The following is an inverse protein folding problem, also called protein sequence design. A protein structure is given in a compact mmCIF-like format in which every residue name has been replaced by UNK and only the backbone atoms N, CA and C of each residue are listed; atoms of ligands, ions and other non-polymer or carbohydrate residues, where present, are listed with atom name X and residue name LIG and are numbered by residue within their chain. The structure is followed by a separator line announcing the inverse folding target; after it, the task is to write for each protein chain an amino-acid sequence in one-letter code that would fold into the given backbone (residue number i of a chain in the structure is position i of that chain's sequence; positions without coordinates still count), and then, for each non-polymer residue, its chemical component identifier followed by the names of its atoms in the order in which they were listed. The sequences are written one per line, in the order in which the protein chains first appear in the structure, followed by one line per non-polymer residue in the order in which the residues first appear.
data_IF_587857393454
#
_entry.id   IF_587857393454
#
_cell.length_a   1.000
_cell.length_b   1.000
_cell.length_c   1.000
_cell.angle_alpha   90.00
_cell.angle_beta   90.00
_cell.angle_gamma   90.00
#
_symmetry.space_group_name_H-M   'P 1'
#
loop_
_entity.id
_entity.type
_entity.pdbx_description
1 polymer ?
#
# COMPACT_ATOMS: atom_id res chain seq x y z
N UNK A 1 -17.32 -19.16 -38.35
CA UNK A 1 -17.51 -18.22 -37.12
C UNK A 1 -16.20 -17.17 -36.68
N UNK A 2 -16.60 -16.17 -36.83
CA UNK A 2 -15.81 -15.18 -36.49
C UNK A 2 -14.69 -15.53 -34.72
N UNK A 3 -13.96 -15.34 -34.29
CA UNK A 3 -13.64 -15.63 -32.70
C UNK A 3 -13.99 -14.71 -32.31
N UNK A 4 -14.92 -15.77 -31.34
CA UNK A 4 -15.35 -14.68 -30.32
C UNK A 4 -13.78 -13.48 -29.63
N UNK A 5 -14.05 -12.11 -29.91
CA UNK A 5 -13.44 -11.32 -29.06
C UNK A 5 -13.21 -11.82 -27.74
N UNK A 6 -12.24 -12.16 -27.29
CA UNK A 6 -11.90 -12.37 -25.96
C UNK A 6 -11.86 -11.26 -24.76
N UNK A 7 -13.43 -11.45 -24.34
CA UNK A 7 -13.84 -9.94 -23.41
C UNK A 7 -12.68 -9.87 -22.84
N UNK A 8 -11.80 -9.05 -22.81
CA UNK A 8 -11.12 -8.37 -21.59
C UNK A 8 -11.77 -8.57 -20.58
N UNK A 9 -11.82 -8.80 -19.51
CA UNK A 9 -12.25 -8.82 -18.04
C UNK A 9 -11.46 -8.07 -17.52
N UNK A 10 -13.19 -6.98 -17.29
CA UNK A 10 -12.19 -5.92 -16.34
C UNK A 10 -11.59 -6.40 -15.22
N UNK A 11 -10.40 -6.39 -14.45
CA UNK A 11 -10.30 -7.09 -13.54
C UNK A 11 -10.31 -6.07 -11.92
N UNK A 12 -11.10 -6.21 -11.64
CA UNK A 12 -11.83 -5.43 -9.99
C UNK A 12 -11.02 -5.81 -9.53
N UNK A 13 -9.69 -4.75 -8.47
CA UNK A 13 -8.85 -5.09 -7.40
C UNK A 13 -9.11 -5.38 -6.20
N UNK A 14 -9.21 -6.06 -5.17
CA UNK A 14 -9.50 -6.45 -4.07
C UNK A 14 -8.99 -4.74 -3.37
N UNK A 15 -9.66 -4.74 -2.18
CA UNK A 15 -9.48 -3.47 -1.77
C UNK A 15 -10.39 -1.94 -1.80
N UNK A 16 -10.35 -0.46 -1.47
CA UNK A 16 -10.88 0.36 -1.51
C UNK A 16 -10.89 1.03 -3.16
N UNK A 17 -11.64 1.58 -3.77
CA UNK A 17 -11.64 2.19 -4.96
C UNK A 17 -11.00 3.67 -4.40
N UNK A 18 -10.23 4.50 -5.49
CA UNK A 18 -9.92 5.81 -5.20
C UNK A 18 -7.90 5.73 -5.39
N UNK A 19 -7.47 6.72 -5.17
CA UNK A 19 -6.17 7.19 -5.61
C UNK A 19 -5.42 7.39 -3.95
N UNK A 20 -6.18 8.18 -2.95
CA UNK A 20 -5.82 8.28 -1.72
C UNK A 20 -5.53 7.31 -0.85
N UNK A 21 -4.89 6.07 -1.67
CA UNK A 21 -4.73 5.14 -0.42
C UNK A 21 -3.85 5.25 0.84
N UNK A 22 -4.22 4.44 2.10
CA UNK A 22 -3.59 4.80 3.19
C UNK A 22 -2.32 3.37 3.40
N UNK A 23 -1.35 3.92 4.00
CA UNK A 23 -0.73 3.33 4.51
C UNK A 23 -0.90 2.96 6.26
N UNK A 24 -0.40 1.56 7.05
CA UNK A 24 -0.37 1.33 8.37
C UNK A 24 0.74 0.92 8.92
N UNK A 25 1.19 0.99 9.74
CA UNK A 25 2.49 0.41 10.00
C UNK A 25 1.98 -0.39 11.36
N UNK A 26 2.00 -1.63 11.26
CA UNK A 26 1.41 -2.95 12.29
C UNK A 26 2.36 -3.66 13.06
N UNK A 27 2.12 -4.30 14.34
CA UNK A 27 3.18 -4.99 14.78
C UNK A 27 3.07 -5.36 16.36
N UNK A 28 3.85 -6.06 16.96
CA UNK A 28 3.55 -6.40 18.73
C UNK A 28 4.04 -4.99 19.39
N UNK A 29 4.18 -5.02 20.51
CA UNK A 29 4.56 -3.64 21.01
C UNK A 29 6.60 -3.83 20.93
N UNK A 30 7.36 -2.86 21.12
CA UNK A 30 8.43 -2.79 21.11
C UNK A 30 9.16 -3.02 19.98
N UNK A 31 8.72 -3.40 19.00
CA UNK A 31 9.27 -4.33 17.83
C UNK A 31 9.95 -2.64 17.02
N UNK A 32 9.92 -1.24 17.31
CA UNK A 32 10.58 -0.75 16.41
C UNK A 32 9.82 0.27 15.69
N UNK A 33 8.16 -0.17 15.57
CA UNK A 33 7.10 0.66 15.02
C UNK A 33 7.13 2.30 15.03
N UNK A 34 7.14 3.19 16.24
CA UNK A 34 7.01 4.36 16.49
C UNK A 34 8.89 5.03 15.48
N UNK A 35 9.90 4.34 15.98
CA UNK A 35 10.98 4.83 15.83
C UNK A 35 11.08 4.49 14.18
N UNK A 36 10.94 3.64 13.35
CA UNK A 36 10.38 3.28 12.13
C UNK A 36 9.59 4.53 11.25
N UNK A 37 8.74 4.88 12.20
CA UNK A 37 8.21 5.85 11.57
C UNK A 37 8.30 7.25 11.49
N UNK A 38 9.13 7.87 12.76
CA UNK A 38 9.76 9.05 12.67
C UNK A 38 10.80 8.93 12.11
N UNK A 39 11.80 7.51 11.41
CA UNK A 39 12.87 7.75 10.32
C UNK A 39 12.27 8.02 8.82
N UNK A 40 11.17 7.30 8.71
CA UNK A 40 10.42 7.44 7.47
C UNK A 40 10.29 8.90 7.14
N UNK A 41 9.21 9.24 8.41
CA UNK A 41 8.99 10.90 8.03
C UNK A 41 10.00 12.26 8.15
N UNK A 42 10.95 11.37 8.63
CA UNK A 42 12.53 12.49 8.90
C UNK A 42 11.80 13.40 9.90
N UNK A 43 11.25 13.03 10.97
CA UNK A 43 10.79 13.71 11.95
C UNK A 43 10.88 13.44 13.35
N UNK A 44 11.40 14.20 14.34
CA UNK A 44 11.67 14.10 15.68
C UNK A 44 10.90 14.23 16.32
N UNK A 45 9.63 13.34 16.54
CA UNK A 45 8.92 13.32 17.37
C UNK A 45 9.18 12.64 18.63
N UNK A 46 8.89 13.22 20.06
CA UNK A 46 9.19 12.50 20.92
C UNK A 46 8.98 11.01 21.23
N UNK A 47 10.17 10.51 21.78
CA UNK A 47 9.96 9.21 22.24
C UNK A 47 9.24 8.91 22.93
N UNK A 48 7.82 7.83 22.77
CA UNK A 48 7.35 7.37 23.63
C UNK A 48 7.54 5.45 24.24
N UNK A 49 8.48 5.75 24.61
CA UNK A 49 9.38 4.40 24.67
C UNK A 49 8.94 3.36 25.81
N UNK A 50 8.02 4.26 27.12
CA UNK A 50 7.62 3.21 28.36
C UNK A 50 6.44 2.94 28.36
N UNK A 51 5.20 3.61 27.08
CA UNK A 51 3.70 2.98 27.61
C UNK A 51 3.00 1.93 27.05
N UNK A 52 2.85 0.82 27.15
CA UNK A 52 2.30 -0.09 26.52
C UNK A 52 0.57 0.13 26.23
N UNK A 53 0.49 1.06 26.97
CA UNK A 53 -1.05 0.82 26.96
C UNK A 53 -1.93 2.32 27.11
N UNK A 54 -1.41 3.12 26.54
CA UNK A 54 -1.99 4.18 26.53
C UNK A 54 -2.66 4.34 24.94
N UNK A 55 -3.91 4.63 25.07
CA UNK A 55 -4.77 4.49 23.49
C UNK A 55 -4.09 6.30 23.07
N UNK A 56 -3.37 6.00 22.58
CA UNK A 56 -2.87 7.41 21.37
C UNK A 56 -3.75 7.46 20.11
N UNK A 57 -4.35 8.04 19.38
CA UNK A 57 -4.84 8.34 18.42
C UNK A 57 -3.88 8.09 17.19
N UNK A 58 -3.93 7.32 15.80
CA UNK A 58 -2.85 7.00 14.96
C UNK A 58 -2.56 8.37 14.60
N UNK A 59 -1.21 8.19 14.68
CA UNK A 59 -0.50 9.54 13.81
C UNK A 59 -0.28 9.26 12.34
N UNK A 60 -0.60 10.37 11.77
CA UNK A 60 -1.46 10.41 10.11
C UNK A 60 0.44 11.20 9.83
N UNK A 61 0.95 10.84 8.74
CA UNK A 61 2.20 11.31 7.91
C UNK A 61 2.33 11.47 6.50
N UNK A 62 2.72 12.14 6.16
CA UNK A 62 2.97 12.02 4.54
C UNK A 62 4.36 11.80 4.08
N UNK A 63 4.75 10.81 3.50
CA UNK A 63 5.78 10.96 2.86
C UNK A 63 6.29 11.23 1.67
N UNK A 64 7.26 11.46 0.94
CA UNK A 64 7.58 11.56 -0.32
C UNK A 64 7.59 10.56 -0.92
N UNK A 65 6.98 10.29 -2.37
CA UNK A 65 7.81 9.01 -3.20
C UNK A 65 9.04 9.52 -3.81
N UNK A 66 10.04 9.01 -3.91
CA UNK A 66 11.23 8.84 -4.62
C UNK A 66 11.08 8.31 -5.76
N UNK A 67 11.52 9.16 -6.50
CA UNK A 67 11.26 8.65 -8.25
C UNK A 67 12.34 9.52 -8.92
N UNK A 68 13.25 8.76 -9.59
CA UNK A 68 14.24 9.17 -10.69
C UNK A 68 13.58 9.79 -11.65
N UNK A 69 12.59 9.26 -12.24
CA UNK A 69 12.40 10.15 -13.18
C UNK A 69 11.34 11.74 -13.22
N UNK A 70 10.61 11.72 -12.19
CA UNK A 70 10.35 13.04 -11.64
C UNK A 70 11.52 13.63 -11.69
N UNK A 71 12.65 13.64 -10.80
CA UNK A 71 14.27 14.26 -10.66
C UNK A 71 14.50 14.70 -11.82
N UNK A 72 14.51 13.65 -12.78
CA UNK A 72 14.98 13.92 -13.71
C UNK A 72 14.39 15.40 -14.73
N UNK A 73 13.03 15.27 -14.99
CA UNK A 73 11.71 15.70 -15.46
C UNK A 73 12.33 17.08 -14.69
N UNK A 74 12.49 17.20 -13.20
CA UNK A 74 12.65 18.94 -12.80
C UNK A 74 13.99 19.28 -13.01
N UNK A 75 15.17 18.49 -12.97
CA UNK A 75 16.40 19.50 -13.43
C UNK A 75 16.20 19.49 -14.83
N UNK A 76 15.18 19.04 -15.94
CA UNK A 76 14.82 19.04 -17.38
C UNK A 76 14.39 20.50 -17.33
N UNK A 77 13.02 20.65 -17.01
CA UNK A 77 12.05 21.84 -17.18
C UNK A 77 12.54 23.08 -16.50
N UNK A 78 12.98 22.52 -15.13
CA UNK A 78 13.65 23.70 -14.20
C UNK A 78 12.05 24.39 -13.62
N UNK A 79 11.44 23.88 -13.61
CA UNK A 79 10.15 24.39 -12.78
C UNK A 79 10.39 25.66 -11.66
N UNK A 80 9.54 26.34 -11.68
CA UNK A 80 8.88 27.53 -10.62
C UNK A 80 8.32 26.71 -9.54
N UNK A 81 7.28 25.55 -9.88
CA UNK A 81 7.08 24.87 -8.82
C UNK A 81 7.20 23.08 -8.63
N UNK A 82 7.79 22.49 -7.39
CA UNK A 82 8.06 21.52 -7.74
C UNK A 82 7.09 20.59 -7.17
N UNK A 83 6.42 19.27 -7.35
CA UNK A 83 4.90 18.58 -6.52
C UNK A 83 5.35 17.55 -6.80
N UNK A 84 5.86 16.85 -6.19
CA UNK A 84 6.06 15.34 -5.68
C UNK A 84 4.78 14.71 -5.70
N UNK A 85 4.76 13.09 -5.52
CA UNK A 85 3.96 12.34 -5.24
C UNK A 85 3.76 11.95 -3.62
N UNK A 86 3.14 11.72 -2.69
CA UNK A 86 2.88 11.50 -1.13
C UNK A 86 2.26 10.12 -1.23
N UNK A 87 2.92 9.30 0.26
CA UNK A 87 2.25 8.67 0.21
C UNK A 87 2.07 8.95 1.88
N UNK A 88 0.27 8.37 2.26
CA UNK A 88 -0.05 8.38 3.32
C UNK A 88 0.57 7.18 4.33
N UNK A 89 0.99 7.48 5.78
CA UNK A 89 1.14 6.75 6.33
C UNK A 89 0.86 7.07 7.63
N UNK A 90 -0.03 5.82 8.46
CA UNK A 90 -0.52 5.57 9.74
C UNK A 90 0.45 4.94 10.67
N UNK A 91 0.77 5.15 11.79
CA UNK A 91 1.68 4.50 13.19
C UNK A 91 0.17 4.02 13.47
N UNK A 92 -0.03 2.90 14.16
CA UNK A 92 -0.96 1.85 14.49
C UNK A 92 0.02 1.70 15.83
N UNK A 93 -0.84 1.67 16.79
CA UNK A 93 -0.54 1.47 18.16
C UNK A 93 -0.10 -0.17 18.64
N UNK A 94 0.78 -0.36 19.24
CA UNK A 94 1.12 -2.04 19.67
C UNK A 94 -0.22 -2.80 19.52
N UNK A 95 -0.15 -3.99 18.89
CA UNK A 95 -1.02 -5.03 19.06
C UNK A 95 -0.47 -6.31 20.38
N UNK A 96 -1.01 -6.35 21.19
CA UNK A 96 -0.94 -7.20 22.51
C UNK A 96 -1.79 -8.48 22.03
N UNK A 97 -1.91 -9.61 22.56
CA UNK A 97 -2.51 -10.81 22.86
C UNK A 97 -3.44 -10.69 23.07
N UNK A 98 -4.74 -10.94 22.79
CA UNK A 98 -6.27 -11.09 22.80
C UNK A 98 -7.35 -9.68 22.58
N UNK A 99 -6.84 -9.16 21.24
CA UNK A 99 -7.32 -7.99 20.77
C UNK A 99 -8.73 -8.08 20.42
N UNK A 100 -9.20 -9.20 19.90
CA UNK A 100 -10.17 -9.45 18.95
C UNK A 100 -11.14 -10.10 20.80
N UNK A 101 -10.65 -10.39 21.20
CA UNK A 101 -11.91 -11.16 22.48
C UNK A 101 -12.23 -10.12 23.05
N UNK A 102 -12.08 -8.31 23.33
CA UNK A 102 -12.77 -7.14 23.39
C UNK A 102 -11.84 -6.73 24.96
N UNK A 103 -10.87 -7.59 25.52
CA UNK A 103 -10.16 -7.24 26.93
C UNK A 103 -9.11 -5.88 26.73
N UNK A 104 -9.87 -4.52 26.31
CA UNK A 104 -9.14 -3.65 26.31
C UNK A 104 -8.69 -2.76 24.90
N UNK A 105 -7.49 -2.48 24.60
CA UNK A 105 -7.36 -1.55 23.22
C UNK A 105 -7.18 -2.40 22.47
N UNK A 106 -7.44 -3.79 22.03
CA UNK A 106 -7.53 -4.23 20.83
C UNK A 106 -8.27 -3.85 19.87
N UNK A 107 -9.09 -3.45 20.38
CA UNK A 107 -10.36 -3.44 19.55
C UNK A 107 -10.53 -1.59 18.66
N UNK A 108 -9.68 -1.14 19.62
CA UNK A 108 -9.63 0.37 19.15
C UNK A 108 -8.03 -0.06 18.00
N UNK A 109 -7.37 -0.57 18.23
CA UNK A 109 -5.92 -1.19 16.83
C UNK A 109 -6.90 -1.72 16.00
N UNK A 110 -7.44 -2.80 15.64
CA UNK A 110 -8.32 -3.33 14.64
C UNK A 110 -9.51 -2.57 13.90
N UNK A 111 -10.09 -1.55 14.36
CA UNK A 111 -10.80 -0.39 14.07
C UNK A 111 -9.41 0.71 13.00
N UNK A 112 -8.45 0.70 13.60
CA UNK A 112 -7.45 1.50 13.06
C UNK A 112 -6.56 0.60 11.44
N UNK A 113 -6.73 -0.36 11.59
CA UNK A 113 -6.14 -1.40 10.62
C UNK A 113 -7.24 -1.10 9.70
N UNK A 114 -8.22 -1.38 9.93
CA UNK A 114 -9.70 -1.18 9.12
C UNK A 114 -9.67 0.41 8.18
N UNK A 115 -9.13 0.94 9.15
CA UNK A 115 -9.49 2.57 8.58
C UNK A 115 -8.35 3.21 7.18
N UNK A 116 -7.19 2.01 7.40
CA UNK A 116 -6.04 1.74 6.17
C UNK A 116 -6.32 0.70 4.87
N UNK A 117 -5.38 0.79 4.06
CA UNK A 117 -5.51 0.13 2.85
C UNK A 117 -4.55 -1.26 2.30
N UNK A 118 -3.37 -0.95 3.36
CA UNK A 118 -2.36 -1.71 3.12
C UNK A 118 -1.38 -1.69 4.55
N UNK A 119 -0.84 -2.83 4.72
CA UNK A 119 -0.56 -3.09 6.39
C UNK A 119 1.23 -3.26 6.05
N UNK A 120 2.13 -2.71 6.68
CA UNK A 120 3.57 -2.73 7.13
C UNK A 120 3.80 -3.49 8.26
N UNK A 121 3.75 -4.59 8.27
CA UNK A 121 3.75 -5.51 10.02
C UNK A 121 5.39 -5.61 9.48
N UNK A 122 6.09 -4.71 10.72
CA UNK A 122 7.02 -4.50 11.47
C UNK A 122 7.45 -5.83 12.05
N UNK A 123 8.21 -6.91 12.28
CA UNK A 123 8.83 -8.05 13.12
C UNK A 123 9.74 -7.99 13.10
N UNK A 124 9.96 -7.75 14.70
CA UNK A 124 11.27 -7.68 15.60
C UNK A 124 12.16 -9.00 15.39
N UNK A 125 13.48 -8.85 14.83
CA UNK A 125 14.73 -10.12 14.61
C UNK A 125 16.08 -9.67 15.11
N UNK A 126 15.91 -9.24 16.39
CA UNK A 126 17.07 -8.45 17.55
C UNK A 126 16.67 -8.62 18.71
N UNK A 127 17.65 -9.74 18.98
CA UNK A 127 17.92 -10.08 20.70
C UNK A 127 18.32 -8.51 21.12
N UNK A 128 17.59 -7.81 22.07
CA UNK A 128 18.16 -6.98 23.05
C UNK A 128 18.14 -6.64 24.64
N UNK A 129 19.02 -6.88 25.50
CA UNK A 129 18.51 -7.64 26.82
C UNK A 129 17.65 -6.06 27.27
N UNK A 130 17.98 -5.21 26.87
CA UNK A 130 16.97 -3.67 27.27
C UNK A 130 15.22 -4.11 26.83
N UNK A 131 15.36 -4.11 25.66
CA UNK A 131 13.99 -3.99 25.31
C UNK A 131 12.90 -6.06 25.37
N UNK A 132 12.30 -5.36 26.60
CA UNK A 132 10.62 -6.40 26.87
C UNK A 132 10.24 -6.97 25.57
N UNK A 133 10.64 -8.16 25.56
CA UNK A 133 9.40 -8.51 24.54
C UNK A 133 8.20 -8.86 25.66
N UNK A 134 7.00 -8.66 24.51
CA UNK A 134 5.22 -8.97 25.39
C UNK A 134 5.51 -10.59 25.97
N UNK A 135 5.47 -11.17 24.91
CA UNK A 135 5.71 -12.48 25.38
C UNK A 135 6.93 -13.13 25.90
N UNK A 136 7.45 -12.24 26.32
CA UNK A 136 8.86 -13.18 26.67
C UNK A 136 10.31 -12.88 26.21
N UNK A 137 10.29 -13.98 25.19
CA UNK A 137 11.24 -14.25 24.47
C UNK A 137 11.03 -13.62 22.81
N UNK A 138 11.81 -13.30 21.88
CA UNK A 138 11.96 -13.32 21.05
C UNK A 138 11.83 -14.09 20.03
N UNK A 139 10.58 -14.60 19.25
CA UNK A 139 10.02 -15.86 18.33
C UNK A 139 9.06 -15.09 17.24
N UNK A 140 10.49 -14.83 15.88
CA UNK A 140 9.11 -13.64 15.22
C UNK A 140 7.99 -15.14 14.91
N UNK A 141 8.12 -16.02 14.32
CA UNK A 141 6.92 -16.57 13.87
C UNK A 141 6.15 -16.99 14.76
N UNK A 142 6.11 -17.14 16.00
CA UNK A 142 5.08 -17.13 16.96
C UNK A 142 4.74 -15.59 16.48
N UNK A 143 5.19 -14.84 16.77
CA UNK A 143 4.42 -12.97 16.25
C UNK A 143 3.71 -12.83 15.11
N UNK A 144 4.21 -13.68 14.09
CA UNK A 144 3.47 -13.63 12.97
C UNK A 144 2.22 -14.31 12.85
N UNK A 145 2.02 -15.29 13.65
CA UNK A 145 1.04 -16.54 14.15
C UNK A 145 -0.12 -15.61 14.96
N UNK A 146 0.12 -14.90 15.95
CA UNK A 146 -0.65 -13.99 16.67
C UNK A 146 -1.38 -12.58 15.93
N UNK A 147 -0.56 -12.16 15.10
CA UNK A 147 -1.07 -11.13 14.30
C UNK A 147 -2.09 -11.50 13.63
N UNK A 148 -1.91 -12.21 12.44
CA UNK A 148 -2.80 -13.37 11.65
C UNK A 148 -3.46 -13.67 11.72
N UNK A 149 -3.66 -14.55 13.22
CA UNK A 149 -4.89 -14.76 13.88
C UNK A 149 -5.49 -14.05 14.44
N UNK A 150 -5.27 -13.02 14.83
CA UNK A 150 -5.90 -12.04 14.98
C UNK A 150 -7.08 -11.06 14.21
N UNK A 151 -6.29 -11.11 13.02
CA UNK A 151 -7.19 -10.47 11.82
C UNK A 151 -8.20 -11.32 11.41
N UNK A 152 -7.83 -12.47 11.59
CA UNK A 152 -9.05 -13.57 10.84
C UNK A 152 -9.85 -13.89 11.79
N UNK A 153 -10.10 -13.67 12.96
CA UNK A 153 -10.86 -14.19 13.93
C UNK A 153 -11.86 -12.58 13.82
N UNK A 154 -11.24 -11.20 13.77
CA UNK A 154 -11.93 -10.09 13.97
C UNK A 154 -12.75 -10.28 12.24
N UNK A 155 -12.56 -10.86 11.45
CA UNK A 155 -12.90 -10.99 9.97
C UNK A 155 -14.38 -11.83 10.06
N UNK A 156 -13.92 -13.41 10.46
CA UNK A 156 -14.47 -14.39 10.88
C UNK A 156 -15.60 -13.68 11.37
N UNK A 157 -15.53 -12.58 12.83
CA UNK A 157 -16.75 -12.35 13.65
C UNK A 157 -17.33 -11.38 12.59
N UNK A 158 -17.29 -10.56 11.58
CA UNK A 158 -17.62 -9.65 10.98
C UNK A 158 -18.44 -10.38 9.86
N UNK A 159 -17.97 -11.05 9.15
CA UNK A 159 -18.57 -11.79 7.54
C UNK A 159 -19.51 -12.53 8.66
N UNK A 160 -19.39 -13.11 9.71
CA UNK A 160 -20.96 -14.19 10.26
C UNK A 160 -21.75 -13.11 10.52
N UNK A 161 -21.49 -12.03 10.85
CA UNK A 161 -22.96 -11.13 10.67
C UNK A 161 -23.42 -10.68 9.77
N UNK A 162 -22.43 -10.42 8.55
CA UNK A 162 -22.93 -9.96 7.38
C UNK A 162 -23.80 -10.75 6.65
N UNK A 163 -23.52 -12.36 6.95
CA UNK A 163 -23.86 -13.73 6.67
C UNK A 163 -25.62 -13.84 6.89
N UNK A 164 -25.44 -13.43 8.62
CA UNK A 164 -26.67 -13.80 8.77
C UNK A 164 -27.85 -12.83 8.39
N UNK A 165 -27.08 -11.66 8.09
CA UNK A 165 -28.42 -10.44 7.51
C UNK A 165 -28.63 -10.78 6.11
N UNK A 166 -27.69 -11.35 5.37
CA UNK A 166 -27.76 -11.64 3.89
C UNK A 166 -28.88 -13.25 3.87
N UNK A 167 -28.73 -14.10 5.10
CA UNK A 167 -29.83 -14.97 4.90
C UNK A 167 -31.06 -14.62 5.27
N UNK A 168 -31.18 -13.70 6.15
CA UNK A 168 -32.57 -12.91 6.77
C UNK A 168 -33.10 -12.43 5.02
N UNK A 169 -32.35 -12.02 4.49
CA UNK A 169 -33.29 -10.97 3.21
C UNK A 169 -33.35 -12.32 2.21
N UNK A 170 -32.85 -13.21 2.00
CA UNK A 170 -33.00 -14.11 0.94
C UNK A 170 -33.80 -15.21 1.63
N UNK A 171 -34.01 -15.77 2.63
CA UNK A 171 -35.11 -16.87 3.24
C UNK A 171 -36.41 -16.28 2.63
N UNK A 172 -36.61 -15.11 2.01
CA UNK A 172 -38.20 -14.47 1.60
C UNK A 172 -38.29 -15.37 0.37
N UNK A 173 -37.01 -15.97 -0.28
CA UNK A 173 -37.78 -16.22 -1.61
C UNK A 173 -37.87 -15.47 -2.11
N UNK A 174 -38.02 -15.94 -3.68
CA UNK A 174 -38.44 -15.39 -4.94
C UNK A 174 -37.57 -15.61 -6.51
N UNK A 175 -37.91 -15.35 -7.48
CA UNK A 175 -37.07 -15.42 -8.88
C UNK A 175 -36.66 -14.24 -9.20
N UNK A 176 -36.96 -13.03 -8.60
CA UNK A 176 -37.08 -11.91 -9.26
C UNK A 176 -34.72 -11.99 -9.27
N UNK A 177 -34.72 -10.84 -9.90
CA UNK A 177 -33.33 -10.48 -10.59
C UNK A 177 -32.60 -9.97 -9.23
N UNK A 178 -33.03 -9.23 -8.20
CA UNK A 178 -32.74 -8.92 -6.78
C UNK A 178 -32.18 -10.05 -5.73
N UNK A 179 -33.02 -10.73 -6.25
CA UNK A 179 -33.22 -12.13 -5.17
C UNK A 179 -32.21 -12.88 -5.70
N UNK A 180 -31.71 -12.97 -7.05
CA UNK A 180 -30.54 -13.96 -7.44
C UNK A 180 -29.53 -13.54 -6.78
N UNK A 181 -29.28 -11.84 -6.95
CA UNK A 181 -28.07 -11.50 -6.84
C UNK A 181 -27.93 -11.68 -5.25
N UNK A 182 -28.84 -11.10 -4.24
CA UNK A 182 -28.91 -11.89 -2.87
C UNK A 182 -28.42 -12.87 -2.37
N UNK A 183 -28.88 -14.16 -3.47
CA UNK A 183 -28.21 -15.38 -3.33
C UNK A 183 -26.68 -15.22 -3.63
N UNK A 184 -25.96 -14.55 -4.68
CA UNK A 184 -24.73 -14.72 -5.24
C UNK A 184 -23.86 -14.38 -4.38
N UNK A 185 -24.33 -13.08 -3.67
CA UNK A 185 -23.59 -12.05 -2.77
C UNK A 185 -23.25 -13.36 -1.23
N UNK A 186 -24.75 -13.80 -0.52
CA UNK A 186 -24.83 -15.13 0.29
C UNK A 186 -23.47 -16.04 0.11
N UNK A 187 -23.62 -16.79 -1.10
CA UNK A 187 -22.82 -17.96 -1.36
C UNK A 187 -20.96 -17.26 -1.71
N UNK A 188 -20.95 -15.84 -2.20
CA UNK A 188 -19.77 -15.00 -1.95
C UNK A 188 -19.26 -15.23 -0.34
N UNK A 189 -20.11 -14.92 0.49
CA UNK A 189 -19.72 -14.53 2.18
C UNK A 189 -19.85 -15.63 2.68
N UNK A 190 -20.64 -16.86 2.82
CA UNK A 190 -20.38 -18.14 3.09
C UNK A 190 -18.96 -18.53 2.63
N UNK A 191 -18.62 -18.57 1.28
CA UNK A 191 -17.32 -18.96 0.48
C UNK A 191 -15.91 -18.08 1.41
N UNK A 192 -16.02 -17.16 1.80
CA UNK A 192 -15.23 -16.03 2.48
C UNK A 192 -15.11 -16.86 3.97
N UNK A 193 -15.96 -16.87 4.50
CA UNK A 193 -16.60 -17.31 5.95
C UNK A 193 -15.48 -18.46 5.98
N UNK A 194 -16.12 -19.85 5.48
CA UNK A 194 -15.15 -20.85 5.11
C UNK A 194 -13.23 -20.79 4.99
N UNK A 195 -13.31 -20.09 4.16
CA UNK A 195 -11.91 -19.48 3.68
C UNK A 195 -11.19 -19.31 5.32
N UNK A 196 -12.03 -18.10 5.74
CA UNK A 196 -11.10 -17.47 7.35
C UNK A 196 -11.61 -18.39 7.87
N UNK A 197 -12.48 -19.50 8.25
CA UNK A 197 -12.26 -20.30 9.28
C UNK A 197 -10.82 -21.46 9.30
N UNK A 198 -10.86 -22.27 7.63
CA UNK A 198 -9.34 -22.27 7.18
C UNK A 198 -8.13 -22.16 7.56
N UNK A 199 -8.19 -21.17 7.93
CA UNK A 199 -6.91 -20.72 8.55
C UNK A 199 -6.15 -19.55 7.06
N UNK A 200 -7.20 -19.56 6.24
CA UNK A 200 -6.65 -18.55 4.84
C UNK A 200 -6.99 -16.68 4.90
N UNK A 201 -6.03 -16.72 4.32
CA UNK A 201 -6.38 -14.55 4.65
C UNK A 201 -7.04 -14.44 2.95
N UNK A 202 -8.08 -13.39 2.70
CA UNK A 202 -8.65 -13.25 1.80
C UNK A 202 -7.99 -13.24 0.55
N UNK A 203 -6.93 -12.07 0.81
CA UNK A 203 -5.90 -11.55 -0.27
C UNK A 203 -5.19 -12.56 -0.95
N UNK A 204 -5.35 -14.30 -0.40
CA UNK A 204 -4.65 -14.85 -1.34
C UNK A 204 -5.19 -16.14 -1.82
N UNK A 205 -6.77 -15.65 -2.08
CA UNK A 205 -7.44 -16.30 -2.85
C UNK A 205 -7.69 -15.62 -4.42
N UNK A 206 -8.38 -16.60 -5.24
CA UNK A 206 -8.44 -15.70 -6.78
C UNK A 206 -10.19 -15.45 -6.81
N UNK A 207 -10.57 -14.64 -6.76
CA UNK A 207 -12.14 -14.07 -6.62
C UNK A 207 -12.16 -13.67 -8.06
N UNK A 208 -13.40 -13.73 -8.43
CA UNK A 208 -14.16 -13.31 -9.88
C UNK A 208 -14.40 -12.18 -10.14
N UNK A 209 -14.58 -11.16 -10.82
CA UNK A 209 -14.58 -9.28 -10.06
C UNK A 209 -16.16 -9.62 -9.77
N UNK A 210 -16.94 -10.34 -10.39
CA UNK A 210 -18.44 -10.03 -9.01
C UNK A 210 -18.07 -10.47 -7.23
N UNK A 211 -17.25 -11.48 -6.95
CA UNK A 211 -17.14 -11.92 -5.88
C UNK A 211 -16.22 -10.52 -5.16
N UNK A 212 -15.44 -9.79 -5.93
CA UNK A 212 -14.54 -8.90 -5.23
C UNK A 212 -15.27 -7.48 -5.35
N UNK A 213 -16.49 -7.59 -5.88
CA UNK A 213 -17.54 -6.54 -5.91
C UNK A 213 -18.11 -6.65 -4.23
N UNK A 214 -18.70 -8.10 -4.14
CA UNK A 214 -19.26 -8.34 -2.56
C UNK A 214 -18.09 -8.07 -1.21
N UNK A 215 -16.30 -8.55 -1.68
CA UNK A 215 -16.14 -8.50 -0.18
C UNK A 215 -15.57 -7.10 -0.57
N UNK A 216 -15.44 -5.88 -1.37
CA UNK A 216 -15.10 -5.19 -1.19
C UNK A 216 -15.77 -4.33 -0.16
N UNK A 217 -17.10 -4.01 -0.20
CA UNK A 217 -17.59 -3.89 0.64
C UNK A 217 -17.66 -4.16 2.71
N UNK A 218 -17.04 -5.55 2.33
CA UNK A 218 -17.16 -6.06 3.98
C UNK A 218 -15.65 -5.40 4.92
N UNK A 219 -14.80 -4.43 4.26
CA UNK A 219 -13.39 -4.09 4.39
C UNK A 219 -12.72 -5.20 5.44
N UNK A 220 -12.90 -6.24 5.02
CA UNK A 220 -11.38 -7.38 5.79
C UNK A 220 -10.72 -6.74 6.38
N UNK A 221 -9.91 -7.25 6.63
CA UNK A 221 -8.50 -6.82 7.10
C UNK A 221 -7.77 -7.85 6.73
N UNK A 222 -7.88 -8.77 6.57
CA UNK A 222 -6.74 -10.34 5.72
C UNK A 222 -7.12 -10.37 4.02
N UNK A 223 -8.30 -9.17 3.87
CA UNK A 223 -7.99 -8.91 2.48
C UNK A 223 -6.90 -7.50 1.82
N UNK A 224 -6.41 -6.67 2.96
CA UNK A 224 -5.71 -5.92 2.48
C UNK A 224 -4.43 -6.64 2.37
N UNK A 225 -2.97 -6.13 1.67
CA UNK A 225 -2.39 -6.60 1.15
C UNK A 225 -1.40 -6.09 2.18
N UNK A 226 -0.12 -7.48 2.54
CA UNK A 226 0.93 -6.92 3.89
C UNK A 226 2.11 -6.97 3.14
N UNK A 227 3.07 -6.47 3.61
CA UNK A 227 4.50 -6.25 3.75
C UNK A 227 5.17 -6.27 4.57
N UNK A 228 5.94 -7.45 5.09
CA UNK A 228 6.53 -7.93 5.91
C UNK A 228 8.08 -6.65 6.01
N UNK A 229 8.27 -5.81 7.39
CA UNK A 229 9.39 -5.23 7.59
C UNK A 229 10.39 -6.30 9.03
N UNK A 230 11.56 -6.87 8.36
CA UNK A 230 11.73 -7.86 9.40
C UNK A 230 13.00 -7.03 10.10
N UNK A 231 12.50 -6.56 11.06
CA UNK A 231 13.72 -5.76 11.79
C UNK A 231 14.87 -6.09 12.75
N UNK A 232 15.92 -6.00 11.77
CA UNK A 232 17.03 -6.62 12.45
C UNK A 232 18.39 -5.01 13.24
N UNK A 233 19.08 -6.09 13.74
CA UNK A 233 20.13 -5.67 14.16
C UNK A 233 21.32 -4.44 13.25
N UNK A 234 21.23 -4.03 13.66
CA UNK A 234 22.60 -3.08 12.56
C UNK A 234 23.85 -4.33 12.06
N UNK A 235 24.40 -4.42 12.86
CA UNK A 235 25.37 -5.60 12.89
C UNK A 235 24.33 -6.75 11.73
N UNK A 236 23.31 -7.12 11.79
CA UNK A 236 23.20 -8.51 11.14
C UNK A 236 22.25 -7.88 9.94
N UNK A 237 21.87 -7.00 10.05
CA UNK A 237 21.73 -6.33 8.47
C UNK A 237 22.46 -5.68 7.57
N UNK A 238 23.76 -5.20 7.85
CA UNK A 238 24.88 -5.00 7.70
C UNK A 238 25.75 -6.06 6.92
N UNK A 239 25.87 -7.47 7.38
CA UNK A 239 26.09 -9.02 7.41
C UNK A 239 25.11 -9.63 6.42
N UNK A 240 23.99 -8.97 6.39
CA UNK A 240 23.13 -9.72 5.50
C UNK A 240 22.33 -10.93 5.98
N UNK A 241 22.95 -11.14 7.06
CA UNK A 241 22.39 -12.43 8.11
C UNK A 241 22.23 -12.48 9.57
N UNK A 242 20.99 -13.33 9.42
CA UNK A 242 20.02 -13.62 11.03
C UNK A 242 19.64 -14.94 10.90
N UNK A 243 19.20 -15.42 12.27
CA UNK A 243 18.75 -16.90 12.66
C UNK A 243 17.32 -16.80 12.49
N UNK A 244 16.47 -15.77 12.49
CA UNK A 244 15.25 -15.90 12.27
C UNK A 244 14.71 -15.65 10.61
N UNK A 245 15.76 -15.32 9.95
CA UNK A 245 15.03 -14.72 8.79
C UNK A 245 14.82 -15.68 7.87
N UNK A 246 15.53 -17.52 7.89
CA UNK A 246 15.39 -18.87 6.92
C UNK A 246 13.49 -19.25 7.39
N UNK A 247 13.46 -18.93 9.07
CA UNK A 247 12.06 -19.62 9.72
C UNK A 247 10.83 -18.62 8.98
N UNK A 248 11.53 -16.88 9.13
CA UNK A 248 10.47 -16.14 8.46
C UNK A 248 9.98 -16.39 6.86
N UNK A 249 10.75 -16.40 6.03
CA UNK A 249 10.86 -16.54 4.77
C UNK A 249 10.11 -18.22 4.71
N UNK A 250 10.05 -18.95 5.40
CA UNK A 250 9.14 -20.76 4.98
C UNK A 250 7.84 -20.10 6.13
N UNK A 251 7.54 -19.32 6.71
CA UNK A 251 6.29 -19.58 7.62
C UNK A 251 5.41 -18.19 6.63
N UNK A 252 6.29 -17.14 5.39
CA UNK A 252 5.42 -16.36 4.68
C UNK A 252 5.33 -17.37 3.11
N UNK A 253 5.80 -18.31 2.87
CA UNK A 253 6.00 -18.99 2.00
C UNK A 253 4.84 -19.78 2.00
N UNK A 254 4.61 -20.51 3.06
CA UNK A 254 3.12 -21.03 3.26
C UNK A 254 2.10 -20.78 4.04
N UNK A 255 2.02 -18.94 4.55
CA UNK A 255 0.90 -18.96 5.32
C UNK A 255 0.01 -17.37 4.34
N UNK A 256 1.56 -16.73 3.42
CA UNK A 256 1.38 -15.50 3.16
C UNK A 256 2.08 -15.56 1.69
N UNK A 257 1.89 -16.39 0.54
CA UNK A 257 2.42 -16.31 -0.51
C UNK A 257 2.62 -15.03 -1.34
N UNK A 258 3.77 -14.92 -1.73
CA UNK A 258 3.43 -13.61 -2.92
C UNK A 258 3.66 -12.13 -1.99
N UNK A 259 3.84 -12.43 -0.51
CA UNK A 259 3.88 -11.43 0.29
C UNK A 259 5.32 -10.67 0.57
N UNK A 260 5.41 -9.36 0.33
CA UNK A 260 7.08 -9.02 0.01
C UNK A 260 7.44 -8.51 1.04
N UNK A 261 8.78 -8.91 1.27
CA UNK A 261 9.98 -9.62 2.63
C UNK A 261 11.38 -8.38 2.32
N UNK A 262 11.00 -7.39 3.49
CA UNK A 262 12.41 -6.79 3.09
C UNK A 262 13.00 -6.49 4.48
N UNK A 263 13.83 -7.03 4.53
CA UNK A 263 15.06 -6.92 5.95
C UNK A 263 15.42 -5.29 6.60
N UNK A 264 15.09 -4.79 6.92
CA UNK A 264 15.23 -3.22 7.09
C UNK A 264 16.02 -3.57 8.85
N UNK A 265 16.80 -2.32 9.12
CA UNK A 265 17.18 -2.05 10.63
C UNK A 265 16.95 -0.57 10.87
N UNK A 266 15.62 -0.83 11.78
CA UNK A 266 15.59 0.86 12.41
C UNK A 266 16.45 1.83 13.55
N UNK A 267 16.98 0.80 13.95
CA UNK A 267 18.64 1.12 14.61
C UNK A 267 19.47 2.12 13.39
N UNK A 268 19.40 1.44 12.23
CA UNK A 268 20.32 2.16 11.03
C UNK A 268 20.15 3.62 11.03
N UNK A 269 18.11 3.36 10.23
CA UNK A 269 17.65 4.38 9.66
C UNK A 269 17.73 5.24 10.58
N UNK A 270 17.08 5.09 12.15
CA UNK A 270 17.15 6.14 13.02
C UNK A 270 18.36 7.14 12.82
N UNK A 271 19.52 6.34 12.87
CA UNK A 271 21.14 6.88 12.63
C UNK A 271 21.38 7.74 11.47
N UNK A 272 20.81 7.40 10.45
CA UNK A 272 20.87 7.60 9.49
C UNK A 272 19.98 9.37 9.31
N UNK A 273 18.69 9.44 10.25
CA UNK A 273 18.15 10.96 10.64
C UNK A 273 18.99 11.92 11.24
N UNK A 274 20.01 11.40 11.72
CA UNK A 274 20.95 12.24 12.60
C UNK A 274 21.97 12.81 11.77
N UNK A 275 22.18 12.88 10.45
CA UNK A 275 23.14 13.27 9.55
C UNK A 275 22.06 14.39 9.18
N UNK A 276 22.62 15.77 9.07
CA UNK A 276 22.72 16.63 8.18
C UNK A 276 22.07 16.75 6.99
N UNK A 277 23.04 15.76 6.09
CA UNK A 277 22.66 16.12 4.50
C UNK A 277 22.82 14.79 4.29
N UNK A 278 22.17 14.25 2.92
CA UNK A 278 22.15 13.63 2.21
C UNK A 278 23.36 12.55 1.53
N UNK A 279 24.23 13.77 1.88
CA UNK A 279 25.86 13.39 1.16
C UNK A 279 26.40 12.34 2.64
N UNK A 280 26.05 13.49 3.47
CA UNK A 280 26.99 12.59 5.03
C UNK A 280 26.16 11.07 4.97
N UNK A 281 24.95 11.15 4.72
CA UNK A 281 24.29 9.88 4.67
C UNK A 281 25.05 8.85 3.64
N UNK A 282 24.85 9.71 2.91
CA UNK A 282 25.69 8.83 1.23
C UNK A 282 27.61 7.96 2.00
N UNK A 283 27.96 8.43 2.38
CA UNK A 283 29.32 8.59 2.63
C UNK A 283 29.59 7.74 4.13
N UNK A 284 28.10 7.68 4.40
CA UNK A 284 28.15 6.67 5.62
C UNK A 284 28.18 5.49 5.59
N UNK A 285 26.70 5.36 4.80
CA UNK A 285 26.46 3.60 4.12
C UNK A 285 27.65 3.16 3.13
N UNK A 286 28.45 3.94 2.45
CA UNK A 286 29.60 3.52 1.67
C UNK A 286 30.65 3.08 2.93
N UNK A 287 30.75 3.82 4.11
CA UNK A 287 32.08 2.86 5.02
C UNK A 287 31.51 2.44 5.65
N UNK A 288 29.87 2.04 5.91
CA UNK A 288 29.41 0.24 6.44
C UNK A 288 29.32 -0.26 5.21
N UNK A 289 29.35 -0.26 3.47
CA UNK A 289 29.12 -1.45 3.28
C UNK A 289 27.69 -1.46 3.00
N UNK A 290 26.60 -0.50 3.06
CA UNK A 290 25.21 -0.87 2.93
C UNK A 290 24.92 0.44 2.21
N UNK A 291 23.49 0.07 1.38
CA UNK A 291 22.78 1.14 0.87
C UNK A 291 21.43 1.53 1.59
N UNK A 292 20.97 2.61 1.37
CA UNK A 292 19.49 3.48 2.26
C UNK A 292 18.68 2.44 1.59
N UNK A 293 17.74 2.04 2.65
CA UNK A 293 16.14 0.86 2.18
C UNK A 293 15.82 1.34 2.32
N UNK A 294 15.10 2.94 2.82
CA UNK A 294 14.36 3.64 2.88
C UNK A 294 13.55 3.99 1.50
N UNK A 295 14.21 4.75 0.60
CA UNK A 295 13.35 4.57 -0.91
C UNK A 295 12.84 3.20 -1.46
N UNK A 296 13.37 2.32 -1.23
CA UNK A 296 13.02 0.87 -1.31
C UNK A 296 12.01 0.28 -0.61
N UNK A 297 11.57 0.95 0.50
CA UNK A 297 10.20 0.62 0.88
C UNK A 297 9.31 1.64 0.51
N UNK A 298 9.45 2.63 0.94
CA UNK A 298 8.46 3.59 0.15
C UNK A 298 8.02 3.16 -1.37
N UNK A 299 8.65 3.01 -2.17
CA UNK A 299 8.52 2.64 -3.78
C UNK A 299 7.81 0.93 -3.52
N UNK A 300 8.47 0.01 -2.49
CA UNK A 300 7.33 -1.17 -2.36
C UNK A 300 6.05 -0.77 -1.91
N UNK A 301 5.80 0.10 -0.68
CA UNK A 301 4.79 0.40 -0.08
C UNK A 301 3.50 1.12 -1.47
N UNK A 302 3.97 1.58 -1.91
CA UNK A 302 3.24 2.37 -3.18
C UNK A 302 2.43 1.01 -4.07
N UNK A 303 3.55 0.16 -4.14
CA UNK A 303 3.10 -0.71 -5.23
C UNK A 303 2.43 -1.73 -4.61
N UNK A 304 2.70 -2.12 -3.45
CA UNK A 304 1.61 -3.00 -2.68
C UNK A 304 0.47 -2.33 -2.87
N UNK A 305 -0.23 -0.67 -2.96
CA UNK A 305 -1.69 -0.78 -3.18
C UNK A 305 -1.94 -0.38 -4.19
N UNK A 306 -1.40 -0.92 -4.93
CA UNK A 306 -1.39 -0.61 -6.53
C UNK A 306 -1.45 0.92 -7.47
N UNK A 307 -0.73 1.86 -6.86
CA UNK A 307 -0.54 2.91 -7.15
C UNK A 307 0.84 3.18 -8.31
N UNK A 308 0.67 4.21 -9.33
CA UNK A 308 1.40 4.28 -9.64
C UNK A 308 0.79 6.06 -10.14
N UNK A 309 2.05 6.82 -10.76
CA UNK A 309 2.53 7.80 -10.92
C UNK A 309 2.20 8.49 -12.71
N UNK A 310 1.67 9.45 -12.92
CA UNK A 310 1.45 10.84 -14.65
C UNK A 310 2.12 11.66 -13.61
N UNK A 311 3.16 12.20 -14.91
CA UNK A 311 3.70 13.84 -14.40
C UNK A 311 2.63 14.71 -15.80
N UNK A 312 2.57 15.80 -15.02
CA UNK A 312 3.03 17.27 -15.87
C UNK A 312 3.91 18.05 -15.75
N UNK A 313 4.39 18.58 -16.79
CA UNK A 313 5.33 19.11 -16.93
C UNK A 313 5.61 20.90 -17.30
N UNK A 314 6.28 21.58 -17.51
CA UNK A 314 6.40 22.64 -17.91
C UNK A 314 7.21 23.95 -16.91
N UNK A 315 7.49 25.08 -17.65
CA UNK A 315 8.41 25.93 -16.64
C UNK A 315 8.04 26.76 -15.53
N UNK A 316 6.87 26.37 -15.69
CA UNK A 316 5.68 26.81 -14.57
C UNK A 316 5.77 25.72 -13.14
N UNK A 317 5.39 24.27 -13.81
CA UNK A 317 5.50 23.55 -12.56
C UNK A 317 5.60 22.01 -12.97
N UNK A 318 6.31 20.89 -12.47
CA UNK A 318 6.49 20.24 -12.70
C UNK A 318 5.75 19.22 -11.37
N UNK A 319 4.82 18.10 -11.46
CA UNK A 319 3.90 17.79 -10.61
C UNK A 319 3.97 16.23 -11.33
N UNK A 320 4.22 15.37 -9.96
CA UNK A 320 3.27 13.35 -9.81
C UNK A 320 2.34 13.56 -9.30
N UNK A 321 1.58 12.93 -9.94
CA UNK A 321 0.09 12.47 -9.80
C UNK A 321 -0.18 11.13 -9.58
N UNK A 322 -0.50 11.08 -7.95
CA UNK A 322 -1.09 9.66 -7.83
C UNK A 322 -2.02 9.31 -8.63
N UNK A 323 -2.35 7.65 -9.58
CA UNK A 323 -3.55 7.08 -10.10
C UNK A 323 -3.61 6.06 -9.28
N UNK A 324 -4.26 4.95 -9.00
CA UNK A 324 -4.14 3.40 -9.18
C UNK A 324 -3.55 2.94 -10.69
N UNK A 325 -3.32 1.65 -10.57
CA UNK A 325 -3.10 1.37 -11.54
C UNK A 325 -4.01 0.78 -12.57
N UNK A 326 -4.26 0.75 -13.68
CA UNK A 326 -5.48 0.67 -14.56
C UNK A 326 -6.62 1.43 -14.65
N UNK A 327 -5.86 3.47 -14.26
CA UNK A 327 -6.93 4.27 -14.47
C UNK A 327 -6.67 4.82 -15.40
N UNK A 328 -8.07 4.94 -16.46
CA UNK A 328 -8.27 5.41 -17.57
C UNK A 328 -8.05 7.11 -17.99
N UNK A 329 -7.64 7.12 -19.14
CA UNK A 329 -7.20 8.65 -19.42
C UNK A 329 -8.24 10.00 -18.81
N UNK A 330 -9.14 9.74 -18.60
CA UNK A 330 -10.68 11.09 -18.34
C UNK A 330 -10.45 11.29 -16.77
N UNK A 331 -9.98 9.59 -16.24
CA UNK A 331 -10.05 9.57 -14.48
C UNK A 331 -8.99 10.08 -13.99
N UNK A 332 -7.86 9.91 -14.29
CA UNK A 332 -6.45 10.60 -14.43
C UNK A 332 -6.78 12.12 -14.70
N UNK A 333 -7.58 12.66 -15.45
CA UNK A 333 -7.37 14.10 -15.83
C UNK A 333 -8.55 14.42 -14.24
N UNK A 334 -9.35 14.16 -14.20
CA UNK A 334 -10.24 14.22 -12.94
C UNK A 334 -9.45 14.09 -11.73
N UNK A 335 -8.35 13.44 -11.66
CA UNK A 335 -7.48 13.97 -10.36
C UNK A 335 -6.63 15.33 -10.71
N UNK A 336 -6.70 15.74 -11.84
CA UNK A 336 -5.74 17.00 -11.76
C UNK A 336 -6.99 18.22 -11.50
N UNK A 337 -8.44 17.90 -11.97
CA UNK A 337 -9.50 18.37 -11.58
C UNK A 337 -10.23 17.90 -12.29
N UNK A 338 -12.07 17.90 -11.45
CA UNK A 338 -13.21 16.86 -11.75
C UNK A 338 -13.65 17.84 -13.41
N UNK A 339 -13.28 18.78 -13.55
CA UNK A 339 -13.91 18.57 -14.79
C UNK A 339 -13.17 18.51 -15.97
N UNK A 340 -11.88 18.45 -15.93
CA UNK A 340 -11.05 17.78 -16.59
C UNK A 340 -12.10 16.35 -17.16
N UNK A 341 -12.49 15.48 -16.49
CA UNK A 341 -12.72 14.22 -16.38
C UNK A 341 -14.40 14.36 -17.23
N UNK A 342 -15.30 15.18 -17.08
CA UNK A 342 -16.60 15.55 -17.28
C UNK A 342 -16.31 15.99 -19.06
N UNK A 343 -15.06 16.57 -19.22
CA UNK A 343 -14.98 17.81 -20.06
C UNK A 343 -13.84 17.28 -21.24
N UNK A 344 -13.64 15.87 -20.85
CA UNK A 344 -12.16 15.47 -21.19
C UNK A 344 -12.48 14.94 -22.77
N UNK A 345 -11.66 15.51 -23.53
CA UNK A 345 -11.66 15.24 -25.31
C UNK A 345 -10.57 14.27 -25.19
N UNK A 346 -8.99 14.56 -25.41
CA UNK A 346 -8.00 13.79 -25.58
C UNK A 346 -6.49 13.83 -24.25
N UNK A 347 -6.04 12.65 -24.65
CA UNK A 347 -4.66 12.85 -23.53
C UNK A 347 -3.47 12.67 -25.17
N UNK A 348 -2.33 13.63 -24.53
CA UNK A 348 -1.38 13.68 -25.60
C UNK A 348 -0.10 13.15 -24.19
N UNK A 349 0.24 11.71 -24.69
CA UNK A 349 1.07 10.92 -24.14
C UNK A 349 2.61 11.03 -24.24
N UNK A 350 3.41 11.51 -23.72
CA UNK A 350 4.84 11.32 -23.91
C UNK A 350 5.33 10.05 -23.20
N UNK A 351 5.54 9.16 -23.32
CA UNK A 351 6.35 7.91 -22.46
C UNK A 351 8.02 8.55 -22.32
N UNK A 352 7.96 8.51 -20.96
CA UNK A 352 9.24 8.98 -20.16
C UNK A 352 10.58 8.27 -20.46
N UNK A 353 10.37 6.84 -20.95
CA UNK A 353 11.73 6.17 -21.82
C UNK A 353 12.16 7.21 -22.93
N UNK A 354 11.48 7.26 -23.56
CA UNK A 354 11.52 7.55 -25.42
C UNK A 354 11.69 9.41 -25.01
N UNK A 355 11.03 10.19 -24.02
CA UNK A 355 11.31 11.45 -23.71
C UNK A 355 13.08 11.91 -23.07
N UNK A 356 13.29 10.60 -22.56
CA UNK A 356 14.33 10.64 -21.68
C UNK A 356 15.56 10.08 -22.81
N UNK A 357 15.64 9.33 -23.60
CA UNK A 357 16.35 9.08 -24.69
C UNK A 357 16.43 10.06 -25.19
N UNK A 358 15.05 11.12 -25.99
CA UNK A 358 15.37 11.71 -26.91
C UNK A 358 15.88 13.61 -26.94
N UNK A 359 15.75 13.24 -25.17
CA UNK A 359 16.04 14.57 -24.50
C UNK A 359 14.84 15.91 -24.88
N UNK A 360 14.15 16.00 -25.46
CA UNK A 360 13.04 17.20 -25.10
C UNK A 360 11.82 16.97 -26.04
N UNK A 361 11.02 17.29 -25.74
CA UNK A 361 9.26 16.66 -26.61
C UNK A 361 9.04 17.31 -27.83
N UNK A 362 10.13 17.79 -28.22
CA UNK A 362 9.97 18.81 -30.05
C UNK A 362 10.80 17.45 -30.39
N UNK A 363 11.53 17.06 -29.70
CA UNK A 363 12.60 15.88 -31.00
C UNK A 363 11.48 14.58 -30.66
N UNK A 364 10.84 14.44 -29.79
CA UNK A 364 10.27 13.28 -29.56
C UNK A 364 8.76 13.08 -30.69
N UNK A 365 8.05 14.75 -31.00
CA UNK A 365 7.52 15.29 -31.81
C UNK A 365 7.82 15.22 -33.46
N UNK A 366 9.23 15.19 -33.57
CA UNK A 366 9.34 15.28 -34.36
C UNK A 366 9.83 13.80 -35.15
N UNK A 367 10.03 12.50 -34.30
CA UNK A 367 9.91 11.34 -34.42
C UNK A 367 8.57 10.24 -34.44
N UNK A 368 7.54 11.19 -34.62
CA UNK A 368 6.36 10.39 -34.44
C UNK A 368 6.16 9.56 -33.38
N UNK A 369 6.93 9.84 -32.13
CA UNK A 369 6.78 9.00 -31.17
C UNK A 369 5.32 9.32 -29.79
N UNK A 370 5.23 10.70 -30.05
CA UNK A 370 4.05 11.16 -29.56
C UNK A 370 2.88 10.65 -29.78
N UNK A 371 1.82 10.06 -28.75
CA UNK A 371 0.74 9.71 -29.08
C UNK A 371 -0.32 10.41 -28.25
N UNK A 372 -1.36 10.51 -28.99
CA UNK A 372 -2.38 10.89 -29.01
C UNK A 372 -3.69 10.05 -28.45
N UNK A 373 -4.10 9.98 -27.37
CA UNK A 373 -5.06 9.11 -26.90
C UNK A 373 -5.84 9.64 -26.41
N UNK A 374 -7.48 8.24 -26.78
CA UNK A 374 -8.89 8.66 -25.89
C UNK A 374 -9.21 7.98 -25.13
N UNK A 375 -10.80 7.92 -24.67
CA UNK A 375 -11.00 7.98 -23.46
C UNK A 375 -10.99 6.34 -22.80
N UNK A 376 -10.42 5.60 -23.44
CA UNK A 376 -10.69 4.02 -23.38
C UNK A 376 -8.60 3.92 -22.84
N UNK A 377 -8.08 5.11 -23.23
CA UNK A 377 -6.08 5.24 -22.78
C UNK A 377 -6.46 4.38 -21.20
N UNK A 378 -5.18 3.29 -20.92
CA UNK A 378 -5.23 3.28 -19.54
C UNK A 378 -3.88 3.98 -19.32
N UNK A 379 -3.96 5.21 -18.76
CA UNK A 379 -2.74 5.46 -17.99
C UNK A 379 -1.50 4.69 -17.73
N UNK A 380 -0.31 4.64 -18.22
CA UNK A 380 0.83 3.92 -17.52
C UNK A 380 1.27 4.63 -16.66
N UNK A 381 2.23 3.80 -15.76
CA UNK A 381 3.42 4.33 -14.72
C UNK A 381 3.90 5.09 -15.55
N UNK A 382 4.29 6.21 -15.38
CA UNK A 382 5.12 7.46 -15.95
C UNK A 382 5.18 8.06 -17.09
N UNK A 383 3.84 8.28 -17.61
CA UNK A 383 3.24 8.87 -18.21
C UNK A 383 3.48 10.37 -18.05
N UNK A 384 4.35 10.93 -19.27
CA UNK A 384 3.98 12.33 -18.93
C UNK A 384 2.48 12.44 -19.99
N UNK A 385 1.61 13.47 -19.29
CA UNK A 385 0.16 13.69 -19.81
C UNK A 385 -0.01 15.38 -20.21
N UNK A 386 -0.22 15.92 -21.36
CA UNK A 386 -0.69 17.04 -21.69
C UNK A 386 -2.42 16.47 -21.69
N UNK A 387 -3.56 16.77 -20.78
CA UNK A 387 -5.06 17.07 -21.13
C UNK A 387 -5.49 18.08 -21.82
N UNK A 388 -6.19 17.75 -22.62
CA UNK A 388 -7.02 18.44 -23.43
C UNK A 388 -8.24 18.02 -23.46
N UNK A 389 -8.98 19.34 -22.49
CA UNK A 389 -10.32 19.13 -22.06
C UNK A 389 -11.28 20.38 -22.28
N UNK A 390 -12.46 20.28 -22.66
CA UNK A 390 -13.20 20.98 -23.41
C UNK A 390 -13.79 22.27 -22.28
N UNK A 391 -14.15 23.55 -22.29
CA UNK A 391 -14.54 24.52 -21.52
C UNK A 391 -15.14 23.94 -20.77
N UNK A 392 -15.37 24.67 -19.37
CA UNK A 392 -16.05 24.09 -18.73
C UNK A 392 -17.38 24.64 -18.65
N UNK A 393 -18.80 23.81 -18.67
CA UNK A 393 -19.98 24.52 -18.42
C UNK A 393 -20.45 24.81 -17.64
N UNK A 394 -20.55 26.33 -17.08
CA UNK A 394 -20.72 27.20 -15.94
C UNK A 394 -22.46 26.25 -15.56
#
# INVERSE_FOLDING_TARGET
MPPKKAVKEEKVLLGRPGNSLKSGIVGLANVGKSTFFQALTKCSLGNPANFPYATIDPEEARVIVPDERFDWLVNYYKPKSIVPANLTVYDIAGLTRGASTGAGLGNAFLSHIRAVDAVFQVVRCFDDAEIIHVEGDVDPVRDLEIIAEELRIKDIEFTEKALENLVKLTRRGGQSLEMKKLKEEQATVEKVLELLKSGKDVRHENWSPKEVETINPLFLLSAKPVVYLVNLSEKDYIRQKNKHLPKIAEWIKTHAPGDPIIPISVSLLERLTRFESDAAVAEELEKIGTKDVLPKIITTMRKALNLGSFFTTGTDEVRQWTIRNGTKAPQAAGVIHGDFEKTFIQAVVYNFGVLKEVGDEAGVKAQGKVMTKGKDYVVEDGDVLLIKAGAAKG
#
